data_IF_975976204073
#
_entry.id   IF_975976204073
#
_cell.length_a   1.000
_cell.length_b   1.000
_cell.length_c   1.000
_cell.angle_alpha   90.00
_cell.angle_beta   90.00
_cell.angle_gamma   90.00
#
_symmetry.space_group_name_H-M   'P 1'
#
loop_
_entity.id
_entity.type
_entity.pdbx_description
1 polymer ?
#
# COMPACT_ATOMS: atom_id res chain seq x y z
N UNK A 1 0.96 -37.03 -36.99
CA UNK A 1 2.82 -36.99 -35.98
C UNK A 1 2.56 -35.76 -35.15
N UNK A 2 1.92 -36.79 -33.85
CA UNK A 2 2.23 -36.00 -32.31
C UNK A 2 3.49 -35.92 -32.04
N UNK A 3 4.15 -35.36 -31.99
CA UNK A 3 5.25 -35.10 -31.04
C UNK A 3 5.42 -33.26 -30.68
N UNK A 4 5.29 -33.42 -29.39
CA UNK A 4 5.32 -32.17 -28.76
C UNK A 4 5.30 -32.64 -27.28
N UNK A 5 5.82 -33.35 -26.33
CA UNK A 5 5.90 -33.64 -25.02
C UNK A 5 7.04 -32.76 -24.70
N UNK A 6 6.53 -31.25 -24.04
CA UNK A 6 7.43 -30.65 -23.38
C UNK A 6 7.86 -31.70 -22.02
N UNK A 7 9.29 -32.21 -21.73
CA UNK A 7 9.58 -32.60 -21.09
C UNK A 7 9.79 -31.37 -20.02
N UNK A 8 9.32 -30.74 -19.10
CA UNK A 8 9.50 -30.24 -17.52
C UNK A 8 10.42 -31.54 -17.20
N UNK A 9 10.97 -30.82 -16.92
CA UNK A 9 12.27 -31.92 -16.24
C UNK A 9 11.65 -32.20 -14.37
N UNK A 10 11.91 -32.99 -13.55
CA UNK A 10 11.01 -32.92 -12.25
C UNK A 10 11.62 -32.47 -11.39
N UNK A 11 13.63 -32.33 -11.58
CA UNK A 11 13.71 -31.34 -11.09
C UNK A 11 13.49 -29.56 -11.07
N UNK A 12 13.37 -29.31 -12.06
CA UNK A 12 12.57 -27.85 -12.22
C UNK A 12 11.26 -27.91 -11.83
N UNK A 13 10.59 -28.58 -11.51
CA UNK A 13 9.20 -28.74 -10.75
C UNK A 13 9.45 -28.68 -9.61
N UNK A 14 10.34 -29.46 -9.16
CA UNK A 14 10.63 -29.67 -7.42
C UNK A 14 11.57 -28.26 -6.58
N UNK A 15 12.10 -27.44 -7.54
CA UNK A 15 12.74 -25.82 -7.39
C UNK A 15 11.70 -25.04 -7.65
N UNK A 16 10.93 -25.36 -8.62
CA UNK A 16 9.80 -24.25 -8.35
C UNK A 16 8.43 -24.18 -7.01
N UNK A 17 8.23 -25.60 -6.86
CA UNK A 17 7.64 -26.13 -5.68
C UNK A 17 8.24 -25.50 -4.06
N UNK A 18 9.68 -25.74 -3.68
CA UNK A 18 10.37 -25.16 -3.01
C UNK A 18 10.23 -23.89 -2.93
N UNK A 19 10.66 -22.95 -3.66
CA UNK A 19 10.59 -21.49 -4.06
C UNK A 19 9.35 -21.02 -3.93
N UNK A 20 8.56 -21.57 -4.34
CA UNK A 20 6.79 -21.57 -4.35
C UNK A 20 6.45 -21.46 -2.56
N UNK A 21 7.43 -22.50 -1.85
CA UNK A 21 7.23 -22.54 -0.35
C UNK A 21 7.49 -21.86 0.62
N UNK A 22 9.17 -21.65 -0.23
CA UNK A 22 9.81 -20.42 0.99
C UNK A 22 9.08 -19.01 0.45
N UNK A 23 8.43 -18.71 -0.20
CA UNK A 23 7.24 -17.09 -0.41
C UNK A 23 7.08 -17.39 0.25
N UNK A 24 5.53 -18.36 0.08
CA UNK A 24 4.32 -18.84 1.39
C UNK A 24 4.69 -18.90 2.83
N UNK A 25 6.14 -19.35 3.46
CA UNK A 25 6.80 -19.09 4.37
C UNK A 25 7.04 -17.82 4.95
N UNK A 26 7.49 -16.93 4.27
CA UNK A 26 8.05 -15.37 4.05
C UNK A 26 6.59 -14.57 4.58
N UNK A 27 5.90 -14.90 3.51
CA UNK A 27 4.44 -14.26 3.78
C UNK A 27 3.54 -14.36 4.78
N UNK A 28 3.75 -16.03 5.98
CA UNK A 28 3.10 -15.79 6.42
C UNK A 28 4.34 -15.27 8.07
N UNK A 29 4.99 -15.36 7.73
CA UNK A 29 6.20 -14.52 8.40
C UNK A 29 5.69 -13.26 8.86
N UNK A 30 6.55 -12.33 7.63
CA UNK A 30 5.90 -11.26 7.53
C UNK A 30 4.26 -10.31 8.36
N UNK A 31 3.18 -11.68 8.11
CA UNK A 31 1.91 -11.40 8.02
C UNK A 31 1.68 -11.53 10.09
N UNK A 32 2.72 -12.42 10.46
CA UNK A 32 2.78 -12.63 12.06
C UNK A 32 3.42 -11.61 12.72
N UNK A 33 4.53 -10.82 12.07
CA UNK A 33 5.36 -10.07 12.59
C UNK A 33 4.49 -8.28 12.17
N UNK A 34 3.98 -8.32 11.99
CA UNK A 34 3.19 -7.18 11.58
C UNK A 34 2.27 -6.58 12.65
N UNK A 35 1.38 -7.34 13.36
CA UNK A 35 0.58 -6.62 14.52
C UNK A 35 1.78 -6.03 15.50
N UNK A 36 2.86 -7.22 16.18
CA UNK A 36 3.49 -6.66 17.44
C UNK A 36 4.78 -5.66 16.45
N UNK A 37 5.35 -5.24 15.02
CA UNK A 37 5.85 -4.06 14.72
C UNK A 37 4.69 -3.19 14.85
N UNK A 38 3.88 -2.88 14.39
CA UNK A 38 2.74 -1.59 14.78
C UNK A 38 2.43 -1.35 16.07
N UNK A 39 2.33 -1.94 16.82
CA UNK A 39 2.09 -1.80 18.62
C UNK A 39 3.41 -1.23 18.83
N UNK A 40 4.53 -1.71 18.57
CA UNK A 40 5.79 -0.98 19.14
C UNK A 40 6.15 0.36 18.52
N UNK A 41 5.40 0.11 17.45
CA UNK A 41 6.07 1.62 16.73
C UNK A 41 4.88 2.95 16.77
N UNK A 42 3.98 2.38 17.38
CA UNK A 42 3.07 3.28 18.35
C UNK A 42 3.56 3.76 19.33
N UNK A 43 4.48 2.78 20.35
CA UNK A 43 4.76 3.00 21.92
C UNK A 43 6.28 3.90 21.15
N UNK A 44 6.92 3.26 20.57
CA UNK A 44 8.17 4.30 20.33
C UNK A 44 7.97 5.96 20.05
N UNK A 45 6.95 5.87 18.46
CA UNK A 45 6.58 7.31 18.30
C UNK A 45 5.59 8.43 19.10
N UNK A 46 4.87 6.99 20.11
CA UNK A 46 4.32 8.22 21.64
C UNK A 46 5.35 8.85 23.03
N UNK A 47 6.63 7.66 22.85
CA UNK A 47 7.36 7.74 24.25
C UNK A 47 8.44 9.17 23.40
N UNK A 48 8.80 9.41 22.12
CA UNK A 48 9.85 10.02 22.08
C UNK A 48 8.97 11.58 22.37
N UNK A 49 7.70 11.81 22.00
CA UNK A 49 7.03 13.20 23.00
C UNK A 49 6.78 13.10 24.42
N UNK A 50 6.72 12.12 25.15
CA UNK A 50 6.73 11.92 26.04
C UNK A 50 8.02 12.68 27.23
N UNK A 51 9.48 12.58 26.50
CA UNK A 51 10.36 12.36 27.18
C UNK A 51 10.79 11.31 28.08
N UNK A 52 11.42 10.83 28.37
CA UNK A 52 11.82 9.73 29.00
C UNK A 52 11.50 9.15 30.28
N UNK A 53 10.00 10.04 30.81
CA UNK A 53 9.92 10.05 32.07
C UNK A 53 7.81 9.88 31.79
N UNK A 54 7.47 9.13 32.40
CA UNK A 54 5.90 8.85 32.30
C UNK A 54 5.04 9.50 33.47
N UNK A 55 4.24 9.90 33.26
CA UNK A 55 3.17 10.67 34.53
C UNK A 55 3.45 10.03 35.82
N UNK A 56 3.80 8.80 36.21
CA UNK A 56 3.68 8.14 36.88
C UNK A 56 5.07 7.76 37.54
N UNK A 57 5.94 8.00 37.13
CA UNK A 57 7.81 7.83 37.25
C UNK A 57 8.25 6.52 37.03
N UNK A 58 7.11 5.86 35.83
CA UNK A 58 7.81 4.48 35.27
C UNK A 58 9.01 4.99 34.13
N UNK A 59 9.92 4.29 34.35
CA UNK A 59 11.29 4.71 33.15
C UNK A 59 9.96 3.56 31.90
N UNK A 60 10.52 4.85 30.69
CA UNK A 60 10.58 3.69 29.43
C UNK A 60 11.15 2.52 29.22
N UNK A 61 10.20 1.12 29.34
CA UNK A 61 11.19 0.11 28.66
C UNK A 61 12.03 0.10 27.74
N UNK A 62 13.17 0.26 27.97
CA UNK A 62 14.30 -0.15 26.81
C UNK A 62 13.96 -0.87 25.97
N UNK A 63 13.50 -2.46 26.64
CA UNK A 63 13.30 -3.87 25.70
C UNK A 63 12.40 -3.61 24.36
N UNK A 64 11.29 -2.16 24.29
CA UNK A 64 10.43 -1.67 23.46
C UNK A 64 11.16 -1.61 22.54
N UNK A 65 12.49 -0.80 22.41
CA UNK A 65 12.96 -0.03 21.19
C UNK A 65 14.22 -1.46 20.82
N UNK A 66 14.48 -2.30 21.45
CA UNK A 66 15.19 -3.32 21.02
C UNK A 66 14.27 -4.39 20.48
N UNK A 67 13.57 -4.88 20.87
CA UNK A 67 12.33 -5.73 20.19
C UNK A 67 12.11 -5.19 19.11
N UNK A 68 11.42 -3.53 18.70
CA UNK A 68 11.54 -3.45 17.67
C UNK A 68 12.61 -3.38 16.52
N UNK A 69 13.89 -2.92 17.15
CA UNK A 69 14.95 -2.94 16.31
C UNK A 69 14.74 -4.55 15.80
N UNK A 70 15.10 -6.04 16.31
CA UNK A 70 15.09 -7.14 16.37
C UNK A 70 13.89 -7.29 15.41
N UNK A 71 13.25 -6.92 15.44
CA UNK A 71 11.52 -7.19 14.98
C UNK A 71 11.59 -6.37 13.23
N UNK A 72 12.86 -5.24 13.00
CA UNK A 72 12.56 -4.54 11.88
C UNK A 72 13.76 -5.23 11.06
N UNK A 73 15.17 -5.76 11.84
CA UNK A 73 16.33 -6.91 11.17
C UNK A 73 15.47 -7.94 10.32
N UNK A 74 14.63 -8.42 11.16
CA UNK A 74 14.14 -9.67 10.53
C UNK A 74 12.73 -9.28 9.30
N UNK A 75 12.07 -8.09 9.45
CA UNK A 75 11.62 -7.29 8.44
C UNK A 75 12.79 -7.50 7.46
N UNK A 76 13.86 -7.09 7.09
CA UNK A 76 14.58 -6.87 5.97
C UNK A 76 14.99 -7.78 5.61
N UNK A 77 15.36 -8.69 6.37
CA UNK A 77 15.77 -10.43 6.24
C UNK A 77 14.74 -10.97 5.13
N UNK A 78 13.66 -10.64 5.43
CA UNK A 78 12.18 -10.59 4.71
C UNK A 78 12.47 -10.49 3.14
N UNK A 79 12.49 -9.00 3.10
CA UNK A 79 12.78 -8.66 2.24
C UNK A 79 14.33 -8.41 1.29
N UNK A 80 15.13 -9.22 2.28
CA UNK A 80 16.37 -9.64 1.36
C UNK A 80 17.63 -9.32 1.66
N UNK A 81 17.69 -8.82 2.69
CA UNK A 81 18.44 -7.34 3.10
C UNK A 81 19.07 -7.43 4.39
N UNK A 82 20.06 -7.24 4.60
CA UNK A 82 20.34 -6.73 5.92
C UNK A 82 19.81 -5.59 6.72
N UNK A 83 19.65 -5.25 8.23
CA UNK A 83 19.10 -4.35 8.15
C UNK A 83 19.72 -3.11 7.69
N UNK A 84 20.98 -3.13 8.15
CA UNK A 84 22.25 -2.37 7.40
C UNK A 84 21.90 -1.89 6.25
N UNK A 85 22.19 -2.73 5.07
CA UNK A 85 22.24 -2.62 3.71
C UNK A 85 20.84 -2.10 3.34
N UNK A 86 19.46 -2.53 4.21
CA UNK A 86 18.25 -1.76 4.02
C UNK A 86 18.04 -0.49 4.08
N UNK A 87 18.67 -0.03 4.90
CA UNK A 87 18.66 1.03 5.14
C UNK A 87 19.36 2.25 4.19
N UNK A 88 20.82 1.46 4.07
CA UNK A 88 21.82 2.34 3.00
C UNK A 88 21.15 2.34 1.38
N UNK A 89 20.08 1.06 1.65
CA UNK A 89 19.22 0.98 -0.01
C UNK A 89 18.50 2.60 -0.07
N UNK A 90 17.69 2.42 1.02
CA UNK A 90 16.43 3.45 1.11
C UNK A 90 16.61 4.94 0.95
N UNK A 91 18.03 5.24 1.50
CA UNK A 91 18.85 6.46 1.32
C UNK A 91 19.30 6.78 0.21
N UNK A 92 20.17 5.83 -0.57
CA UNK A 92 20.39 5.95 -2.01
C UNK A 92 19.31 6.25 -2.82
N UNK A 93 18.32 5.51 -2.73
CA UNK A 93 16.77 5.60 -3.76
C UNK A 93 16.14 6.91 -3.71
N UNK A 94 16.23 7.62 -2.46
CA UNK A 94 15.45 8.56 -1.87
C UNK A 94 16.84 10.00 -2.28
N UNK A 95 18.46 9.82 -2.40
CA UNK A 95 18.51 10.65 -2.43
C UNK A 95 18.85 10.64 -4.25
N UNK A 96 18.69 9.61 -4.91
CA UNK A 96 18.44 9.32 -6.35
C UNK A 96 20.01 8.78 -6.74
N UNK A 97 20.83 8.35 -6.13
CA UNK A 97 21.58 7.56 -6.59
C UNK A 97 21.71 6.21 -6.82
N UNK A 98 20.36 5.03 -6.68
CA UNK A 98 19.79 4.57 -6.91
C UNK A 98 18.25 3.86 -7.49
N UNK A 99 18.57 3.13 -8.60
CA UNK A 99 17.25 3.07 -8.93
C UNK A 99 16.21 2.35 -8.73
N UNK A 100 15.29 2.64 -8.16
CA UNK A 100 14.05 2.09 -7.84
C UNK A 100 13.76 0.64 -7.85
N UNK A 101 14.24 0.30 -9.34
CA UNK A 101 13.79 -1.78 -9.72
C UNK A 101 14.02 -2.53 -8.69
N UNK A 102 14.93 -2.51 -7.79
CA UNK A 102 15.26 -2.90 -6.59
C UNK A 102 13.55 -3.52 -5.77
N UNK A 103 12.88 -2.07 -5.94
CA UNK A 103 12.11 -2.13 -5.02
C UNK A 103 10.19 -2.50 -5.48
N UNK A 104 10.40 -2.43 -6.94
CA UNK A 104 9.65 -2.81 -7.34
C UNK A 104 8.65 -3.85 -7.54
N UNK A 105 9.56 -5.25 -6.86
CA UNK A 105 8.56 -6.40 -6.91
C UNK A 105 8.04 -6.20 -5.43
N UNK A 106 8.71 -5.67 -4.72
CA UNK A 106 7.97 -5.72 -3.22
C UNK A 106 7.61 -3.99 -2.42
N UNK A 107 6.75 -3.26 -3.39
CA UNK A 107 7.28 -2.03 -2.50
C UNK A 107 6.15 -1.32 -1.75
N UNK A 108 5.12 -2.18 -1.31
CA UNK A 108 3.97 -2.49 -0.23
C UNK A 108 5.40 -2.46 1.10
N UNK A 109 5.92 -3.92 1.32
CA UNK A 109 6.54 -3.84 2.14
C UNK A 109 7.74 -3.14 2.32
N UNK A 110 8.06 -2.27 1.40
CA UNK A 110 9.64 -1.86 1.92
C UNK A 110 8.98 -0.01 2.22
N UNK A 111 7.67 0.15 1.44
CA UNK A 111 7.24 1.39 2.26
C UNK A 111 7.10 1.32 4.17
N UNK A 112 6.30 -0.07 4.13
CA UNK A 112 6.10 -0.74 5.79
C UNK A 112 7.24 -0.54 6.37
N UNK A 113 8.41 -1.40 5.68
CA UNK A 113 9.47 -0.70 6.62
C UNK A 113 10.18 0.27 6.63
N UNK A 114 9.81 1.15 6.08
CA UNK A 114 10.05 2.72 6.06
C UNK A 114 9.72 3.04 7.30
N UNK A 115 8.43 3.07 7.23
CA UNK A 115 7.40 3.71 8.52
C UNK A 115 7.74 2.84 9.60
N UNK A 116 7.85 1.83 9.70
CA UNK A 116 8.14 1.12 11.14
C UNK A 116 9.46 1.60 11.32
N UNK A 117 10.69 1.56 10.68
CA UNK A 117 12.32 2.47 10.37
C UNK A 117 11.80 3.80 11.36
N UNK A 118 11.44 4.72 10.54
CA UNK A 118 10.86 5.70 11.15
C UNK A 118 10.55 6.07 12.66
N UNK A 119 9.31 5.02 12.82
CA UNK A 119 9.00 4.99 14.22
C UNK A 119 10.21 4.70 15.58
N UNK A 120 10.57 3.81 14.83
CA UNK A 120 11.60 3.16 15.76
C UNK A 120 12.78 4.67 15.83
N UNK A 121 13.23 5.15 14.85
CA UNK A 121 14.62 6.08 15.13
C UNK A 121 13.92 7.16 15.76
N UNK A 122 12.30 7.65 15.70
CA UNK A 122 11.79 8.63 16.54
C UNK A 122 12.12 8.53 18.02
N UNK A 123 12.39 7.07 18.20
CA UNK A 123 12.80 6.95 20.03
C UNK A 123 14.44 6.53 20.01
N UNK A 124 14.54 6.06 19.13
CA UNK A 124 16.46 5.42 19.54
C UNK A 124 17.10 6.74 18.73
N UNK A 125 16.83 7.41 18.12
CA UNK A 125 17.68 8.53 17.27
C UNK A 125 19.52 8.15 16.62
N UNK A 126 19.03 6.62 16.44
CA UNK A 126 19.94 6.08 15.89
C UNK A 126 20.45 5.93 14.14
N UNK A 127 19.65 6.46 13.06
CA UNK A 127 19.81 6.54 12.07
C UNK A 127 20.54 8.19 11.75
N UNK A 128 19.61 9.16 12.30
CA UNK A 128 20.03 10.63 11.98
C UNK A 128 21.41 11.30 12.38
N UNK A 129 22.32 10.48 12.75
CA UNK A 129 23.26 10.84 13.64
C UNK A 129 24.37 11.51 12.80
N UNK A 130 24.34 11.23 11.30
CA UNK A 130 25.06 11.67 10.24
C UNK A 130 24.70 13.11 9.57
N UNK A 131 23.45 13.85 10.14
CA UNK A 131 23.15 14.94 9.68
C UNK A 131 23.07 16.03 8.21
N UNK A 132 24.88 15.50 8.25
CA UNK A 132 25.42 16.40 7.03
C UNK A 132 24.71 15.54 5.56
N UNK A 133 24.62 14.06 5.64
CA UNK A 133 24.46 13.56 4.19
C UNK A 133 23.46 12.96 3.98
N UNK A 134 22.31 12.70 4.88
CA UNK A 134 21.22 12.46 4.67
C UNK A 134 19.90 12.61 5.67
N UNK A 135 19.01 13.34 4.68
CA UNK A 135 18.01 13.62 5.85
C UNK A 135 17.28 12.99 6.64
N UNK A 136 16.20 13.21 7.60
CA UNK A 136 15.42 12.77 8.73
C UNK A 136 14.81 11.57 7.65
N UNK A 137 14.71 10.56 8.75
CA UNK A 137 13.63 9.20 8.38
C UNK A 137 12.63 9.88 8.26
N UNK A 138 11.74 10.86 8.98
CA UNK A 138 10.60 11.09 8.56
C UNK A 138 10.28 12.08 7.14
N UNK A 139 11.66 12.35 7.03
CA UNK A 139 10.99 12.94 5.38
C UNK A 139 11.60 12.45 4.80
N UNK A 140 12.20 11.23 4.97
CA UNK A 140 12.35 10.11 3.58
C UNK A 140 10.88 9.36 3.52
N UNK A 141 10.25 8.32 4.28
CA UNK A 141 9.06 8.78 4.44
C UNK A 141 7.86 9.30 3.39
N UNK A 142 8.21 10.87 4.14
CA UNK A 142 6.88 11.71 3.36
C UNK A 142 7.18 11.65 1.63
N UNK A 143 8.69 11.67 1.33
CA UNK A 143 9.20 12.05 -0.20
C UNK A 143 8.69 11.02 -0.67
N UNK A 144 9.31 9.28 -0.36
CA UNK A 144 9.28 8.38 -0.77
C UNK A 144 7.60 7.92 -1.23
N UNK A 145 6.67 8.18 -0.23
CA UNK A 145 5.20 7.70 -0.29
C UNK A 145 4.78 8.73 -1.19
N UNK A 146 5.06 9.88 -1.37
CA UNK A 146 4.72 11.39 -2.16
C UNK A 146 5.15 11.12 -3.52
N UNK A 147 6.24 10.20 -4.04
CA UNK A 147 7.23 9.93 -5.07
C UNK A 147 5.93 8.73 -5.47
N UNK A 148 5.87 7.69 -4.71
CA UNK A 148 5.59 6.22 -5.63
C UNK A 148 3.73 6.56 -5.76
N UNK A 149 2.93 7.35 -4.55
CA UNK A 149 1.55 6.76 -4.96
C UNK A 149 1.89 7.49 -6.37
N UNK A 150 2.24 9.17 -6.13
CA UNK A 150 1.91 10.23 -7.17
C UNK A 150 2.19 9.48 -8.75
N UNK A 151 3.73 8.75 -8.71
CA UNK A 151 4.16 8.08 -10.06
C UNK A 151 3.07 6.60 -10.63
N UNK A 152 2.09 5.91 -9.59
CA UNK A 152 1.47 5.18 -9.40
C UNK A 152 -0.10 5.78 -10.24
N UNK A 153 -0.29 7.09 -9.79
CA UNK A 153 -1.35 8.14 -10.20
C UNK A 153 -1.47 8.11 -11.36
N UNK A 154 -0.49 8.96 -11.78
CA UNK A 154 0.15 9.30 -13.36
C UNK A 154 0.50 7.89 -14.00
N UNK A 155 0.73 6.70 -14.05
CA UNK A 155 0.98 5.93 -14.70
C UNK A 155 -0.10 5.24 -14.83
N UNK A 156 -1.38 4.93 -13.78
CA UNK A 156 -2.57 4.57 -14.61
C UNK A 156 -3.30 5.15 -15.37
N UNK A 157 -2.85 3.79 -16.38
CA UNK A 157 -4.30 4.02 -17.95
C UNK A 157 -5.73 3.95 -17.63
N UNK A 158 -6.47 3.87 -18.02
CA UNK A 158 -7.97 3.80 -18.03
C UNK A 158 -8.05 2.44 -17.44
N UNK A 159 -8.84 2.55 -16.52
CA UNK A 159 -9.43 1.22 -15.92
C UNK A 159 -9.68 0.17 -16.60
N UNK A 160 -10.62 0.84 -17.81
CA UNK A 160 -11.04 -0.60 -18.52
C UNK A 160 -10.23 -1.21 -19.60
N UNK A 161 -9.19 -1.15 -19.41
CA UNK A 161 -7.70 -2.04 -20.12
C UNK A 161 -7.38 -3.33 -19.27
N UNK A 162 -7.40 -4.04 -20.10
CA UNK A 162 -6.98 -5.83 -19.82
C UNK A 162 -5.45 -5.35 -20.14
N UNK A 163 -4.60 -6.48 -19.26
CA UNK A 163 -5.30 -7.03 -17.76
C UNK A 163 -5.55 -6.25 -16.65
N UNK A 164 -6.10 -4.24 -16.59
CA UNK A 164 -6.21 -3.98 -15.54
C UNK A 164 -5.29 -3.09 -15.55
N UNK A 165 -5.73 -1.95 -14.57
CA UNK A 165 -4.79 -0.80 -14.37
C UNK A 165 -4.44 -1.47 -13.17
N UNK A 166 -3.08 -0.28 -12.70
CA UNK A 166 -2.32 -0.55 -11.25
C UNK A 166 -3.71 -0.37 -9.96
N UNK A 167 -4.32 -0.47 -10.37
CA UNK A 167 -5.59 -0.15 -8.65
C UNK A 167 -5.03 -0.83 -7.87
N UNK A 168 -4.98 -2.22 -7.80
CA UNK A 168 -4.78 -2.87 -6.39
C UNK A 168 -3.80 -2.48 -5.94
N UNK A 169 -1.97 -2.15 -6.57
CA UNK A 169 -0.75 -1.55 -5.73
C UNK A 169 -1.46 0.17 -5.01
N UNK A 170 -1.72 0.60 -5.86
CA UNK A 170 -1.93 2.14 -5.38
C UNK A 170 -3.32 1.92 -3.74
N UNK A 171 -3.82 1.02 -4.31
CA UNK A 171 -5.06 0.69 -2.94
C UNK A 171 -4.33 0.26 -1.63
N UNK A 172 -3.64 -0.79 -1.93
CA UNK A 172 -2.09 -1.29 -1.37
C UNK A 172 -1.44 0.01 -0.64
N UNK A 173 -0.71 0.55 -1.22
CA UNK A 173 -0.13 1.99 -0.68
C UNK A 173 -0.45 2.55 0.03
N UNK A 174 -1.98 3.01 -0.15
CA UNK A 174 -3.00 3.68 0.68
C UNK A 174 -4.02 3.21 1.85
N UNK A 175 -4.00 2.11 1.96
CA UNK A 175 -4.35 1.04 3.03
C UNK A 175 -3.58 0.49 3.74
N UNK A 176 -2.03 0.45 3.49
CA UNK A 176 -1.02 -0.42 4.77
C UNK A 176 -0.38 0.86 5.07
N UNK A 177 0.93 1.24 4.03
CA UNK A 177 2.02 2.39 4.55
C UNK A 177 1.33 3.57 4.80
N UNK A 178 0.57 3.72 4.07
CA UNK A 178 0.13 5.48 4.67
C UNK A 178 -0.68 5.17 5.48
N UNK A 179 -1.07 4.13 5.98
CA UNK A 179 -1.88 3.77 7.01
C UNK A 179 -1.30 4.05 8.47
N UNK A 180 -0.10 3.02 8.24
CA UNK A 180 1.10 2.84 9.24
C UNK A 180 1.63 4.43 9.65
N UNK A 181 1.89 5.00 8.38
CA UNK A 181 2.53 6.47 8.56
C UNK A 181 1.71 7.27 9.55
N UNK A 182 0.28 7.55 8.79
CA UNK A 182 -0.71 8.40 9.56
C UNK A 182 -1.05 7.65 11.42
N UNK A 183 -0.50 6.41 11.39
CA UNK A 183 -0.78 6.20 13.09
C UNK A 183 0.35 6.47 13.77
N UNK A 184 1.80 6.80 12.83
CA UNK A 184 2.74 6.99 13.83
C UNK A 184 2.51 8.52 13.98
N UNK A 185 2.25 9.36 12.66
CA UNK A 185 1.82 10.90 13.28
C UNK A 185 0.71 10.92 14.19
N UNK A 186 -0.42 10.63 13.91
CA UNK A 186 -1.10 10.15 15.40
C UNK A 186 -0.44 10.46 17.19
N UNK A 187 0.18 9.06 17.29
CA UNK A 187 0.64 8.68 17.80
C UNK A 187 1.43 10.08 18.54
N UNK A 188 2.77 10.73 18.00
CA UNK A 188 3.06 11.62 18.12
C UNK A 188 2.48 12.87 18.02
N UNK A 189 1.39 13.22 17.21
CA UNK A 189 0.35 14.56 17.82
C UNK A 189 -0.35 14.87 18.58
N UNK A 190 -0.96 13.41 19.23
CA UNK A 190 -1.70 13.61 20.01
C UNK A 190 -1.19 13.57 22.10
N UNK A 191 0.03 13.87 21.99
CA UNK A 191 1.14 14.05 23.03
C UNK A 191 1.47 15.49 22.81
N UNK A 192 1.45 16.29 21.40
CA UNK A 192 1.80 17.61 21.52
C UNK A 192 0.79 18.50 21.83
N UNK A 193 -0.51 17.97 22.01
CA UNK A 193 -1.38 18.90 22.44
C UNK A 193 -1.39 18.99 24.09
N UNK A 194 -1.44 20.67 23.68
CA UNK A 194 -1.10 20.93 26.18
C UNK A 194 -2.14 20.51 26.74
N UNK A 195 -1.65 19.34 27.43
CA UNK A 195 -2.66 18.95 28.39
C UNK A 195 -2.74 19.66 29.65
N UNK A 196 -3.68 20.09 30.18
CA UNK A 196 -3.99 21.43 30.75
C UNK A 196 -3.42 21.69 32.44
N UNK A 197 -2.65 20.63 32.86
CA UNK A 197 -1.66 20.81 34.20
C UNK A 197 -0.43 20.44 34.02
N UNK A 198 1.11 20.76 32.64
CA UNK A 198 2.08 20.66 32.77
C UNK A 198 2.58 22.14 33.60
N UNK A 199 2.93 21.86 35.00
CA UNK A 199 3.93 22.38 35.70
C UNK A 199 5.04 22.64 34.52
N UNK A 200 5.43 24.23 33.70
CA UNK A 200 6.47 25.08 33.01
C UNK A 200 7.80 24.10 33.59
N UNK A 201 8.45 23.65 32.95
CA UNK A 201 9.97 23.45 33.07
C UNK A 201 10.41 23.53 31.80
N UNK A 202 11.06 24.89 31.30
CA UNK A 202 11.95 25.16 30.19
C UNK A 202 12.87 24.54 30.40
N UNK A 203 13.16 23.44 29.36
CA UNK A 203 14.21 22.98 29.49
C UNK A 203 14.55 22.14 27.83
N UNK A 204 15.61 21.36 27.88
CA UNK A 204 15.90 20.70 26.40
C UNK A 204 14.63 20.03 25.47
N UNK A 205 13.59 19.71 26.47
CA UNK A 205 12.50 18.83 25.81
C UNK A 205 11.44 20.02 24.98
N UNK A 206 11.55 21.06 25.58
CA UNK A 206 10.64 22.10 24.77
C UNK A 206 11.63 22.42 23.00
N UNK A 207 12.25 22.55 23.41
CA UNK A 207 13.15 22.48 21.67
C UNK A 207 13.01 20.96 20.41
N UNK A 208 12.77 20.30 21.61
CA UNK A 208 12.59 19.21 20.44
C UNK A 208 10.70 18.59 20.52
N UNK A 209 10.18 19.27 21.13
CA UNK A 209 9.12 19.09 20.87
C UNK A 209 8.41 20.16 19.55
N UNK A 210 9.41 21.19 19.26
CA UNK A 210 8.83 22.09 18.79
C UNK A 210 9.06 21.76 17.37
N UNK A 211 10.38 21.49 17.12
CA UNK A 211 10.71 20.40 16.08
C UNK A 211 10.34 19.48 15.30
N UNK A 212 9.87 18.75 16.00
CA UNK A 212 9.14 17.20 16.13
C UNK A 212 7.55 17.88 15.64
N UNK A 213 7.17 18.91 16.07
CA UNK A 213 5.72 19.52 16.51
C UNK A 213 5.88 19.81 14.67
N UNK A 214 6.63 20.71 14.15
CA UNK A 214 7.04 21.38 12.98
C UNK A 214 6.59 19.86 11.62
N UNK A 215 7.72 19.20 12.10
CA UNK A 215 7.81 17.64 11.68
C UNK A 215 6.41 17.12 10.78
N UNK A 216 5.89 16.96 12.62
CA UNK A 216 4.34 16.47 12.12
C UNK A 216 3.32 16.97 10.81
N UNK A 217 3.60 18.61 11.67
CA UNK A 217 2.56 19.34 10.71
C UNK A 217 2.95 19.22 9.18
N UNK A 218 4.38 19.29 9.06
CA UNK A 218 4.37 19.08 7.25
C UNK A 218 4.41 18.05 6.88
N UNK A 219 4.70 16.93 7.99
CA UNK A 219 3.92 15.43 7.47
C UNK A 219 2.60 15.09 7.39
N UNK A 220 1.42 15.86 8.18
CA UNK A 220 0.12 16.04 7.90
C UNK A 220 0.09 16.53 6.36
N UNK A 221 0.81 17.59 6.41
CA UNK A 221 0.24 18.44 4.94
C UNK A 221 0.80 17.57 3.83
N UNK A 222 2.03 16.56 3.63
CA UNK A 222 2.32 16.39 3.22
C UNK A 222 1.09 14.72 2.31
N UNK A 223 0.57 14.46 3.62
CA UNK A 223 -0.14 13.20 3.47
C UNK A 223 -1.40 13.35 2.91
N UNK A 224 -1.91 14.94 3.39
CA UNK A 224 -3.14 15.06 2.59
C UNK A 224 -3.31 15.67 1.53
N UNK A 225 -1.84 16.40 1.23
CA UNK A 225 -1.74 16.61 -0.63
C UNK A 225 -1.72 14.91 -1.26
N UNK A 226 -1.03 14.03 -0.88
CA UNK A 226 -1.00 13.29 -1.50
C UNK A 226 -2.00 11.99 -1.88
N UNK A 227 -3.07 12.09 -0.65
CA UNK A 227 -4.65 11.52 -0.57
C UNK A 227 -5.37 12.13 -1.42
N UNK A 228 -5.18 13.80 -1.78
CA UNK A 228 -6.27 14.49 -2.11
C UNK A 228 -5.89 14.13 -4.18
N UNK A 229 -4.78 13.94 -4.06
CA UNK A 229 -4.68 13.51 -5.38
C UNK A 229 -5.21 12.23 -6.25
N UNK A 230 -5.14 11.58 -5.17
CA UNK A 230 -5.77 10.12 -5.26
C UNK A 230 -7.50 10.24 -5.27
N UNK A 231 -7.84 11.02 -4.21
CA UNK A 231 -9.35 11.53 -4.39
C UNK A 231 -9.69 12.36 -5.71
N UNK A 232 -9.21 13.27 -6.17
CA UNK A 232 -9.17 13.65 -7.45
C UNK A 232 -9.40 12.87 -8.37
N UNK A 233 -8.29 11.73 -8.57
CA UNK A 233 -8.18 10.80 -9.80
C UNK A 233 -9.56 9.79 -9.53
N UNK A 234 -9.77 9.47 -8.35
CA UNK A 234 -10.89 8.59 -8.10
C UNK A 234 -12.42 9.05 -8.66
N UNK A 235 -12.47 10.35 -8.34
CA UNK A 235 -13.97 11.51 -8.68
C UNK A 235 -14.25 11.38 -10.19
N UNK A 236 -12.24 11.39 -10.77
CA UNK A 236 -12.36 11.31 -12.04
C UNK A 236 -13.14 9.93 -12.77
N UNK A 237 -12.68 8.93 -12.56
CA UNK A 237 -12.79 7.51 -13.16
C UNK A 237 -14.35 7.17 -12.42
N UNK A 238 -14.81 7.93 -11.51
CA UNK A 238 -16.32 7.47 -10.88
C UNK A 238 -17.21 8.43 -11.80
N UNK A 239 -16.65 9.61 -12.16
CA UNK A 239 -17.61 10.53 -13.02
C UNK A 239 -17.71 10.15 -15.09
N UNK A 240 -17.37 9.35 -15.44
CA UNK A 240 -17.09 8.37 -16.45
C UNK A 240 -18.27 8.07 -16.57
N UNK A 241 -19.05 8.52 -17.81
CA UNK A 241 -20.14 8.14 -18.45
C UNK A 241 -19.83 6.58 -18.73
N UNK A 242 -21.23 5.86 -18.06
CA UNK A 242 -21.29 4.60 -18.41
C UNK A 242 -21.70 3.90 -19.85
N UNK A 243 -22.06 4.94 -20.78
CA UNK A 243 -22.32 4.36 -22.45
C UNK A 243 -20.14 4.16 -22.57
N UNK A 244 -19.71 5.52 -22.20
CA UNK A 244 -18.46 5.27 -22.48
C UNK A 244 -17.28 3.80 -21.85
N UNK A 245 -17.66 3.82 -20.76
CA UNK A 245 -17.06 2.53 -20.36
C UNK A 245 -17.08 1.26 -20.97
N UNK A 246 -18.68 1.27 -21.66
CA UNK A 246 -19.16 0.15 -21.76
C UNK A 246 -18.57 -0.11 -23.21
N UNK A 247 -18.75 0.61 -24.16
CA UNK A 247 -18.00 0.77 -25.31
C UNK A 247 -16.80 0.51 -25.54
N UNK A 248 -16.00 1.11 -24.61
CA UNK A 248 -13.89 1.04 -24.50
C UNK A 248 -14.21 -0.80 -23.78
N UNK A 249 -15.07 -0.86 -22.93
CA UNK A 249 -14.63 -2.84 -22.56
C UNK A 249 -15.25 -3.83 -23.66
N UNK A 250 -16.58 -3.17 -23.98
CA UNK A 250 -16.63 -4.23 -25.75
C UNK A 250 -15.79 -4.41 -26.62
N UNK A 251 -15.24 -3.14 -26.91
CA UNK A 251 -13.90 -3.05 -27.95
C UNK A 251 -13.01 -3.46 -27.37
N UNK A 252 -12.46 -3.60 -26.28
CA UNK A 252 -11.32 -4.54 -25.64
C UNK A 252 -11.97 -5.71 -25.75
N UNK A 253 -12.93 -6.32 -25.22
CA UNK A 253 -13.08 -7.81 -25.22
C UNK A 253 -13.20 -8.21 -27.00
N UNK A 254 -13.57 -7.73 -27.90
CA UNK A 254 -13.62 -7.63 -29.01
C UNK A 254 -12.02 -7.43 -29.86
N UNK A 255 -11.25 -7.00 -29.68
CA UNK A 255 -10.13 -7.20 -29.48
C UNK A 255 -9.09 -7.86 -29.64
N UNK A 256 -9.01 -8.45 -28.01
CA UNK A 256 -8.29 -9.40 -27.39
C UNK A 256 -8.78 -10.88 -28.72
N UNK A 257 -7.27 -11.32 -28.65
CA UNK A 257 -6.71 -12.05 -30.09
C UNK A 257 -7.41 -13.87 -29.19
N UNK A 258 -6.86 -15.16 -30.06
CA UNK A 258 -7.26 -16.38 -29.84
C UNK A 258 -6.88 -16.80 -28.22
N UNK A 259 -6.17 -15.65 -27.33
CA UNK A 259 -5.81 -15.79 -26.34
C UNK A 259 -6.37 -14.98 -25.45
N UNK A 260 -7.15 -15.02 -24.07
CA UNK A 260 -7.45 -14.16 -22.90
C UNK A 260 -9.12 -13.91 -22.81
N UNK A 261 -9.84 -12.99 -22.07
CA UNK A 261 -11.16 -12.72 -22.37
C UNK A 261 -11.78 -13.05 -23.22
N UNK A 262 -11.21 -12.39 -24.42
CA UNK A 262 -12.03 -11.49 -25.69
C UNK A 262 -12.21 -13.31 -26.62
N UNK A 263 -11.67 -14.33 -26.79
CA UNK A 263 -12.07 -15.36 -26.93
C UNK A 263 -13.57 -16.06 -25.66
N UNK A 264 -13.45 -16.00 -24.58
CA UNK A 264 -13.95 -16.31 -23.77
C UNK A 264 -15.50 -15.67 -24.26
N UNK A 265 -15.75 -14.19 -24.56
CA UNK A 265 -16.77 -13.39 -25.03
C UNK A 265 -17.24 -13.79 -26.32
N UNK A 266 -16.04 -14.06 -27.34
CA UNK A 266 -16.80 -14.68 -28.74
C UNK A 266 -17.26 -16.10 -28.64
N UNK A 267 -16.80 -17.28 -27.89
CA UNK A 267 -17.07 -18.23 -27.81
C UNK A 267 -18.82 -18.36 -27.19
N UNK A 268 -19.25 -17.29 -25.85
CA UNK A 268 -20.33 -16.98 -25.29
C UNK A 268 -21.37 -16.44 -26.47
N UNK A 269 -20.64 -15.64 -27.23
CA UNK A 269 -21.47 -15.07 -28.06
C UNK A 269 -21.68 -15.94 -29.13
N UNK A 270 -20.99 -16.59 -29.72
CA UNK A 270 -21.25 -17.87 -30.82
C UNK A 270 -22.24 -18.57 -30.01
N UNK A 271 -22.20 -19.44 -29.16
CA UNK A 271 -23.43 -20.47 -28.14
C UNK A 271 -24.32 -19.52 -28.44
N UNK A 272 -24.48 -18.50 -27.68
CA UNK A 272 -25.93 -18.12 -27.85
C UNK A 272 -26.57 -17.48 -28.61
N UNK A 273 -25.89 -17.24 -29.91
CA UNK A 273 -26.34 -17.16 -31.63
C UNK A 273 -26.89 -18.11 -32.21
N UNK A 274 -26.68 -19.09 -31.73
CA UNK A 274 -26.71 -20.71 -32.50
C UNK A 274 -27.97 -21.17 -32.22
N UNK A 275 -28.76 -21.71 -33.50
CA UNK A 275 -30.02 -22.18 -33.27
C UNK A 275 -30.15 -23.71 -32.90
N UNK A 276 -29.14 -24.44 -32.60
CA UNK A 276 -29.09 -25.82 -31.89
C UNK A 276 -28.17 -26.06 -30.83
N UNK A 277 -28.44 -25.25 -29.99
CA UNK A 277 -28.19 -25.13 -28.29
C UNK A 277 -28.77 -26.05 -27.54
N UNK A 278 -29.98 -26.33 -28.01
CA UNK A 278 -30.60 -27.15 -26.89
C UNK A 278 -30.26 -28.90 -27.45
N UNK A 279 -29.69 -28.99 -28.46
CA UNK A 279 -29.27 -30.62 -29.00
C UNK A 279 -28.35 -31.46 -27.93
N UNK A 280 -27.50 -30.86 -26.81
CA UNK A 280 -26.98 -31.49 -25.79
C UNK A 280 -26.61 -31.25 -25.04
N UNK A 281 -26.58 -29.69 -24.14
CA UNK A 281 -26.12 -29.25 -23.32
C UNK A 281 -27.37 -29.17 -22.23
N UNK A 282 -28.62 -29.70 -22.48
CA UNK A 282 -29.88 -29.40 -21.00
C UNK A 282 -30.27 -28.21 -20.71
N UNK A 283 -31.37 -28.54 -20.37
CA UNK A 283 -32.59 -27.33 -20.32
C UNK A 283 -32.12 -26.36 -19.15
N UNK A 284 -31.19 -26.58 -18.50
CA UNK A 284 -30.58 -25.49 -17.13
C UNK A 284 -29.42 -24.40 -17.73
N UNK A 285 -28.68 -25.33 -18.77
CA UNK A 285 -27.35 -24.44 -19.29
C UNK A 285 -27.51 -24.23 -20.76
N UNK A 286 -28.89 -24.51 -21.17
CA UNK A 286 -29.49 -23.85 -22.12
C UNK A 286 -30.27 -22.40 -22.08
N UNK A 287 -30.93 -22.36 -21.02
CA UNK A 287 -31.61 -21.20 -20.13
C UNK A 287 -30.51 -20.50 -19.86
N UNK A 288 -29.88 -20.71 -19.35
CA UNK A 288 -28.14 -19.90 -18.37
C UNK A 288 -27.59 -18.98 -19.71
N UNK A 289 -27.45 -19.49 -20.70
CA UNK A 289 -26.54 -19.18 -22.01
C UNK A 289 -27.66 -18.48 -22.73
N UNK A 290 -28.93 -18.38 -22.51
CA UNK A 290 -29.96 -17.57 -23.27
C UNK A 290 -30.10 -16.50 -22.26
N UNK A 291 -29.84 -16.15 -21.24
CA UNK A 291 -30.17 -15.32 -20.10
C UNK A 291 -28.54 -14.54 -20.21
N UNK A 292 -27.54 -15.18 -21.03
CA UNK A 292 -26.45 -14.36 -21.33
C UNK A 292 -27.01 -13.03 -22.31
N UNK A 293 -25.92 -11.93 -22.09
CA UNK A 293 -26.23 -10.65 -22.62
C UNK A 293 -24.60 -10.33 -22.43
N UNK A 294 -24.13 -9.62 -23.64
CA UNK A 294 -22.38 -8.75 -23.27
C UNK A 294 -22.94 -7.35 -22.65
N UNK A 295 -24.53 -6.73 -22.58
CA UNK A 295 -24.69 -5.08 -22.26
C UNK A 295 -24.85 -5.67 -20.83
N UNK A 296 -25.84 -6.77 -20.43
CA UNK A 296 -25.66 -7.05 -18.69
C UNK A 296 -24.34 -7.43 -18.15
N UNK A 297 -23.09 -8.23 -18.67
CA UNK A 297 -22.32 -8.40 -18.15
C UNK A 297 -21.34 -7.17 -18.16
N UNK A 298 -20.96 -6.33 -19.07
CA UNK A 298 -20.53 -4.59 -18.54
C UNK A 298 -21.34 -4.01 -17.95
N UNK A 299 -22.30 -3.83 -17.81
CA UNK A 299 -23.30 -3.37 -16.77
C UNK A 299 -22.47 -3.54 -15.18
N UNK A 300 -22.73 -5.36 -15.20
CA UNK A 300 -22.21 -5.10 -13.75
C UNK A 300 -20.90 -5.06 -13.73
N UNK A 301 -19.43 -5.13 -14.55
CA UNK A 301 -18.31 -4.97 -14.57
C UNK A 301 -18.09 -3.48 -14.37
N UNK A 302 -19.30 -2.72 -14.74
CA UNK A 302 -19.45 -1.40 -14.47
C UNK A 302 -19.70 -0.92 -12.94
N UNK A 303 -20.79 -1.20 -12.89
CA UNK A 303 -21.16 -1.21 -11.42
C UNK A 303 -20.22 -1.94 -10.40
N UNK A 304 -19.62 -3.12 -10.36
CA UNK A 304 -18.38 -3.40 -9.44
C UNK A 304 -17.29 -2.57 -9.18
N UNK A 305 -16.81 -2.07 -10.32
CA UNK A 305 -15.68 -1.33 -10.36
C UNK A 305 -15.78 0.00 -10.04
N UNK A 306 -17.34 1.06 -10.03
CA UNK A 306 -18.03 1.59 -9.55
C UNK A 306 -18.10 1.94 -7.86
N UNK A 307 -18.61 0.71 -7.53
CA UNK A 307 -18.53 0.32 -5.90
C UNK A 307 -17.07 -0.12 -5.62
N UNK A 308 -16.50 -0.59 -5.84
CA UNK A 308 -14.73 -0.48 -5.42
C UNK A 308 -14.31 0.68 -5.61
N UNK A 309 -14.68 1.49 -6.69
CA UNK A 309 -13.59 3.12 -6.47
C UNK A 309 -13.95 4.04 -5.15
N UNK A 310 -15.94 3.92 -4.78
CA UNK A 310 -16.19 4.30 -4.27
C UNK A 310 -15.87 4.34 -2.91
N UNK A 311 -15.91 2.77 -2.50
CA UNK A 311 -15.45 1.88 -1.35
C UNK A 311 -13.92 2.95 -0.97
N UNK A 312 -12.71 2.93 -1.67
CA UNK A 312 -11.55 3.50 -1.63
C UNK A 312 -11.68 4.93 -1.92
N UNK A 313 -12.86 5.95 -2.94
CA UNK A 313 -12.98 6.78 -2.38
C UNK A 313 -13.31 7.26 -0.54
N UNK A 314 -14.01 6.34 -0.04
CA UNK A 314 -14.35 6.84 1.19
C UNK A 314 -13.17 6.46 1.90
N UNK A 315 -12.00 5.53 2.10
CA UNK A 315 -11.18 5.79 2.59
C UNK A 315 -10.54 6.83 2.52
N UNK A 316 -10.11 7.05 1.21
CA UNK A 316 -9.18 8.67 1.56
C UNK A 316 -9.92 9.64 1.72
N UNK A 317 -11.32 9.96 2.24
CA UNK A 317 -12.10 11.14 2.40
C UNK A 317 -11.85 11.03 4.36
N UNK A 318 -11.89 9.40 4.69
CA UNK A 318 -11.71 9.56 6.01
C UNK A 318 -10.88 9.43 6.80
N UNK A 319 -9.47 9.32 5.87
CA UNK A 319 -8.29 9.83 6.73
C UNK A 319 -7.45 11.48 6.21
N UNK A 320 -7.82 11.76 4.78
CA UNK A 320 -7.91 13.62 5.39
C UNK A 320 -8.75 13.78 6.07
N UNK A 321 -10.25 13.57 6.49
CA UNK A 321 -10.76 13.94 7.63
C UNK A 321 -10.30 13.79 8.59
N UNK A 322 -9.66 12.99 9.21
CA UNK A 322 -9.10 12.48 10.20
C UNK A 322 -7.37 13.26 10.74
N UNK A 323 -6.98 13.49 9.53
CA UNK A 323 -5.42 14.22 9.89
C UNK A 323 -5.77 15.99 9.75
N UNK A 324 -6.88 16.71 9.05
CA UNK A 324 -7.57 17.84 9.04
C UNK A 324 -7.91 18.30 10.34
N UNK A 325 -8.32 17.39 11.31
CA UNK A 325 -9.18 17.19 12.41
C UNK A 325 -7.69 17.25 13.77
N UNK A 326 -7.07 16.42 13.11
CA UNK A 326 -5.56 15.75 14.12
C UNK A 326 -4.91 17.49 13.66
N UNK A 327 -4.66 18.34 13.13
CA UNK A 327 -3.69 19.69 12.48
C UNK A 327 -4.89 20.46 13.08
N UNK A 328 -6.25 20.89 13.27
CA UNK A 328 -6.46 21.89 14.02
C UNK A 328 -6.19 21.49 15.56
N UNK A 329 -5.77 20.91 15.82
CA UNK A 329 -5.52 20.90 17.58
C UNK A 329 -4.15 20.92 17.47
N UNK A 330 -2.73 20.67 16.60
CA UNK A 330 -1.59 21.04 16.93
C UNK A 330 -1.28 22.58 16.62
#
# INVERSE_FOLDING_TARGET
>A
PFEGVSYCTGQTLDDQIKESQAKVVKTIEKRSLLPRIVYLSIQCASSSVKGSVEANGSVLDPNLSSELRLLLGRYANILGFSFQDAIELAFDISSGLKDAEAWSCNLTDWMNFLVFLNAWNLYSHEVDRDSNKHGTTWLLVNLILKKYILDKVRSMGPLESSPGCDLPHLVLLVTEPLAWHIMVIQSCARLLLPSGKRKKKGGPSEHCNVELSQEVQDSIRSVCEVIELVRQWLNQQIGKSDNDKSEIILSSLQKDGELGPGKVYRVLGTLTSSPTIDKGLGDRITRALQSWSPADITGRIITSQRTALSNFLRICDSKIKSLEELKAHL
#
